data_IF_770608571390
#
_entry.id   IF_770608571390
#
_cell.length_a   1.000
_cell.length_b   1.000
_cell.length_c   1.000
_cell.angle_alpha   90.00
_cell.angle_beta   90.00
_cell.angle_gamma   90.00
#
_symmetry.space_group_name_H-M   'P 1'
#
loop_
_entity.id
_entity.type
_entity.pdbx_description
1 polymer ?
#
# COMPACT_ATOMS: atom_id res chain seq x y z
N UNK A 1 14.25 9.34 25.57
CA UNK A 1 13.46 10.67 24.95
C UNK A 1 13.46 10.17 23.22
N UNK A 2 12.51 9.70 22.47
CA UNK A 2 12.45 10.26 21.12
C UNK A 2 12.99 11.28 20.39
N UNK A 3 14.30 11.37 19.91
CA UNK A 3 14.60 12.22 19.21
C UNK A 3 14.09 12.97 18.13
N UNK A 4 14.49 14.39 18.26
CA UNK A 4 13.12 15.10 16.79
C UNK A 4 13.62 14.75 15.74
N UNK A 5 14.63 13.73 15.03
CA UNK A 5 14.66 12.84 14.00
C UNK A 5 13.97 11.67 13.94
N UNK A 6 14.14 11.12 15.25
CA UNK A 6 12.93 9.73 14.80
C UNK A 6 11.88 10.19 15.33
N UNK A 7 11.55 11.47 15.32
CA UNK A 7 9.73 11.99 15.37
C UNK A 7 9.36 12.00 14.22
N UNK A 8 10.39 12.90 13.34
CA UNK A 8 10.19 13.87 11.76
C UNK A 8 10.01 12.22 11.10
N UNK A 9 11.20 11.37 11.15
CA UNK A 9 10.87 9.86 10.17
C UNK A 9 9.25 9.42 10.67
N UNK A 10 9.04 8.93 11.74
CA UNK A 10 7.96 8.70 11.83
C UNK A 10 6.04 9.22 11.58
N UNK A 11 6.55 10.79 11.74
CA UNK A 11 5.37 11.46 10.72
C UNK A 11 5.83 11.44 9.32
N UNK A 12 6.54 11.20 8.90
CA UNK A 12 7.09 10.84 7.08
C UNK A 12 6.45 9.68 6.82
N UNK A 13 6.69 8.72 7.54
CA UNK A 13 6.22 7.17 6.85
C UNK A 13 4.47 7.42 7.91
N UNK A 14 3.87 8.04 8.26
CA UNK A 14 2.82 7.99 8.84
C UNK A 14 1.93 8.59 7.96
N UNK A 15 2.19 9.92 7.38
CA UNK A 15 2.03 11.02 5.97
C UNK A 15 1.47 9.99 4.65
N UNK A 16 3.11 9.13 4.28
CA UNK A 16 2.86 8.46 3.15
C UNK A 16 2.14 7.39 3.13
N UNK A 17 1.77 6.44 4.43
CA UNK A 17 0.89 5.27 4.31
C UNK A 17 -0.51 5.56 4.46
N UNK A 18 -0.82 7.02 5.31
CA UNK A 18 -1.91 7.27 5.43
C UNK A 18 -2.68 7.79 4.05
N UNK A 19 -1.29 8.27 3.10
CA UNK A 19 -1.90 8.91 1.50
C UNK A 19 -2.01 7.35 0.92
N UNK A 20 -0.96 6.05 0.53
CA UNK A 20 -1.32 5.14 -0.24
C UNK A 20 -2.15 4.52 0.25
N UNK A 21 -2.92 4.71 1.79
CA UNK A 21 -4.10 3.30 1.95
C UNK A 21 -4.93 4.56 1.31
N UNK A 22 -5.08 6.53 1.61
CA UNK A 22 -6.39 6.73 0.89
C UNK A 22 -6.19 6.38 -0.79
N UNK A 23 -5.17 6.49 -1.64
CA UNK A 23 -4.85 5.86 -2.94
C UNK A 23 -5.48 4.83 -3.02
N UNK A 24 -5.29 3.63 -2.48
CA UNK A 24 -5.75 2.43 -2.45
C UNK A 24 -7.20 2.09 -2.51
N UNK A 25 -7.76 2.84 -1.51
CA UNK A 25 -9.33 3.45 -1.70
C UNK A 25 -10.11 3.71 -2.77
N UNK A 26 -9.43 5.27 -3.04
CA UNK A 26 -9.47 5.46 -3.89
C UNK A 26 -9.73 4.76 -5.60
N UNK A 27 -8.37 3.97 -5.55
CA UNK A 27 -8.35 2.94 -6.57
C UNK A 27 -9.39 1.78 -6.74
N UNK A 28 -9.39 1.45 -5.39
CA UNK A 28 -10.41 0.04 -5.18
C UNK A 28 -11.89 0.50 -5.40
N UNK A 29 -12.60 2.05 -5.17
CA UNK A 29 -13.75 2.56 -4.88
C UNK A 29 -13.76 2.72 -6.91
N UNK A 30 -13.29 3.38 -6.92
CA UNK A 30 -12.88 3.96 -8.64
C UNK A 30 -13.38 2.37 -9.75
N UNK A 31 -12.35 1.39 -9.21
CA UNK A 31 -12.99 -0.06 -10.08
C UNK A 31 -13.70 -0.68 -9.99
N UNK A 32 -14.58 -0.80 -9.04
CA UNK A 32 -15.57 -1.40 -8.66
C UNK A 32 -16.93 -0.15 -9.21
N UNK A 33 -16.59 1.13 -9.24
CA UNK A 33 -17.35 1.76 -9.97
C UNK A 33 -17.40 2.10 -11.12
N UNK A 34 -15.90 1.05 -12.01
CA UNK A 34 -15.90 1.51 -13.24
C UNK A 34 -15.69 2.61 -13.71
N UNK A 35 -15.06 3.68 -12.69
CA UNK A 35 -14.74 5.05 -13.14
C UNK A 35 -14.19 5.64 -14.48
N UNK A 36 -14.12 6.10 -15.10
CA UNK A 36 -13.30 7.07 -16.40
C UNK A 36 -11.91 6.30 -16.18
N UNK A 37 -11.21 6.04 -16.84
CA UNK A 37 -9.63 5.47 -16.54
C UNK A 37 -9.74 4.71 -15.73
N UNK A 38 -10.66 4.04 -15.18
CA UNK A 38 -10.68 2.66 -14.01
C UNK A 38 -11.58 1.24 -15.01
N UNK A 39 -12.23 1.55 -16.05
CA UNK A 39 -13.23 0.70 -17.20
C UNK A 39 -12.00 -0.48 -17.29
N UNK A 40 -11.51 -1.08 -16.86
CA UNK A 40 -10.45 -1.90 -17.22
C UNK A 40 -11.07 -3.29 -18.07
N UNK A 41 -10.58 -4.34 -18.90
CA UNK A 41 -11.13 -4.98 -19.62
C UNK A 41 -11.91 -6.45 -18.21
N UNK A 42 -12.58 -6.90 -18.18
CA UNK A 42 -13.04 -8.01 -17.42
C UNK A 42 -12.22 -9.05 -18.02
N UNK A 43 -11.24 -9.32 -18.99
CA UNK A 43 -10.82 -10.46 -19.74
C UNK A 43 -9.59 -10.96 -18.83
N UNK A 44 -9.37 -9.78 -18.56
CA UNK A 44 -7.60 -9.70 -17.62
C UNK A 44 -7.98 -10.44 -16.26
N UNK A 45 -9.27 -11.33 -15.79
CA UNK A 45 -9.55 -11.77 -14.60
C UNK A 45 -9.36 -13.13 -14.88
N UNK A 46 -10.06 -13.47 -16.57
CA UNK A 46 -9.95 -14.56 -16.88
C UNK A 46 -8.90 -16.18 -16.14
N UNK A 47 -7.92 -15.72 -16.09
CA UNK A 47 -7.27 -16.57 -14.97
C UNK A 47 -7.47 -16.60 -13.87
N UNK A 48 -8.54 -15.82 -12.90
CA UNK A 48 -8.90 -16.15 -11.56
C UNK A 48 -10.28 -16.48 -11.55
N UNK A 49 -10.79 -16.73 -12.82
CA UNK A 49 -12.42 -17.09 -13.35
C UNK A 49 -13.22 -15.78 -12.68
N UNK A 50 -12.81 -14.66 -12.49
CA UNK A 50 -13.81 -13.85 -12.25
C UNK A 50 -14.28 -12.79 -13.87
N UNK A 51 -15.48 -12.41 -13.70
CA UNK A 51 -16.25 -12.10 -14.17
C UNK A 51 -16.56 -10.30 -14.26
N UNK A 52 -16.03 -10.17 -13.21
CA UNK A 52 -16.09 -8.62 -12.57
C UNK A 52 -14.74 -8.01 -11.39
N UNK A 53 -14.81 -6.63 -11.98
CA UNK A 53 -14.00 -6.13 -10.88
C UNK A 53 -13.90 -5.91 -9.13
N UNK A 54 -15.14 -5.91 -8.92
CA UNK A 54 -15.61 -5.99 -7.52
C UNK A 54 -14.61 -6.52 -6.61
N UNK A 55 -14.59 -7.88 -6.93
CA UNK A 55 -13.85 -8.74 -5.58
C UNK A 55 -12.01 -8.10 -5.78
N UNK A 56 -11.62 -7.68 -7.23
CA UNK A 56 -10.79 -7.18 -6.70
C UNK A 56 -10.37 -5.76 -5.90
N UNK A 57 -11.40 -5.03 -6.29
CA UNK A 57 -12.17 -3.60 -5.59
C UNK A 57 -11.92 -3.80 -4.66
N UNK A 58 -12.62 -4.70 -3.54
CA UNK A 58 -12.94 -4.68 -1.82
C UNK A 58 -11.50 -5.15 -1.44
N UNK A 59 -10.98 -5.86 -2.14
CA UNK A 59 -10.14 -6.60 -1.78
C UNK A 59 -8.52 -5.25 -1.79
N UNK A 60 -8.31 -4.47 -3.11
CA UNK A 60 -7.81 -3.36 -3.13
C UNK A 60 -8.18 -2.13 -1.43
N UNK A 61 -9.91 -2.28 -1.15
CA UNK A 61 -10.00 -1.06 -0.13
C UNK A 61 -9.45 -1.73 1.02
N UNK A 62 -9.98 -3.14 1.47
CA UNK A 62 -9.63 -3.63 2.67
C UNK A 62 -8.23 -4.20 3.00
N UNK A 63 -7.81 -4.76 2.63
CA UNK A 63 -6.33 -5.57 2.53
C UNK A 63 -5.47 -4.75 1.90
N UNK A 64 -5.07 -4.37 1.35
CA UNK A 64 -4.41 -3.35 0.61
C UNK A 64 -4.37 -1.94 2.09
N UNK A 65 -5.47 -1.64 1.61
CA UNK A 65 -5.84 0.23 2.24
C UNK A 65 -5.69 0.11 3.49
N UNK A 66 -6.58 -1.47 4.10
CA UNK A 66 -6.85 -1.48 5.43
C UNK A 66 -5.41 -1.41 6.22
N UNK A 67 -4.48 -2.86 5.32
CA UNK A 67 -2.92 -2.56 5.96
C UNK A 67 -2.51 -1.02 6.39
N UNK A 68 -2.44 -0.47 4.87
CA UNK A 68 -1.53 0.83 5.45
C UNK A 68 -2.27 1.27 6.20
N UNK A 69 -3.23 1.66 6.17
CA UNK A 69 -4.27 2.50 7.21
C UNK A 69 -3.69 2.00 8.94
N UNK A 70 -3.76 0.86 9.36
CA UNK A 70 -3.27 0.55 10.03
C UNK A 70 -2.07 0.66 10.93
N UNK A 71 -0.91 0.47 9.78
CA UNK A 71 0.01 1.26 10.28
C UNK A 71 0.33 2.74 10.08
N UNK A 72 -0.12 3.65 9.61
CA UNK A 72 -0.03 4.89 10.01
C UNK A 72 -0.70 5.12 11.40
N UNK A 73 -1.86 4.15 11.60
CA UNK A 73 -1.72 4.20 13.15
C UNK A 73 -0.74 4.52 14.00
N UNK A 74 0.01 3.34 13.62
CA UNK A 74 1.25 3.38 14.80
C UNK A 74 2.54 4.23 14.37
N UNK A 75 2.79 4.13 13.49
CA UNK A 75 3.54 5.79 12.85
C UNK A 75 3.06 7.18 13.48
N UNK A 76 1.74 7.55 13.10
CA UNK A 76 1.38 8.52 13.50
C UNK A 76 1.60 8.95 15.53
N UNK A 77 1.24 7.82 16.07
CA UNK A 77 1.59 7.53 17.48
C UNK A 77 3.10 7.48 17.87
N UNK A 78 3.98 7.31 17.09
CA UNK A 78 5.32 7.06 17.30
C UNK A 78 5.57 5.94 18.19
N UNK A 79 4.90 5.23 17.79
CA UNK A 79 4.75 3.73 18.41
C UNK A 79 6.07 2.62 17.99
N UNK A 80 7.04 2.27 18.90
CA UNK A 80 7.79 1.47 18.46
C UNK A 80 7.47 0.49 17.32
N UNK A 81 6.33 -0.28 17.43
CA UNK A 81 5.83 -1.26 16.43
C UNK A 81 5.83 -0.36 14.99
N UNK A 82 6.12 0.54 14.84
CA UNK A 82 5.77 1.49 13.51
C UNK A 82 6.21 0.70 12.02
N UNK A 83 7.49 0.68 12.36
CA UNK A 83 8.23 0.16 11.23
C UNK A 83 8.10 -1.47 10.65
N UNK A 84 7.90 -2.51 11.86
CA UNK A 84 7.34 -3.49 11.77
C UNK A 84 5.77 -3.69 11.20
N UNK A 85 4.93 -3.04 11.75
CA UNK A 85 3.58 -3.09 10.91
C UNK A 85 3.67 -2.29 9.50
N UNK A 86 4.46 -1.42 8.97
CA UNK A 86 4.74 -0.79 8.06
C UNK A 86 5.47 -1.63 6.86
N UNK A 87 6.52 -2.41 7.22
CA UNK A 87 7.29 -3.65 6.57
C UNK A 87 5.69 -4.93 6.34
N UNK A 88 5.15 -5.30 7.62
CA UNK A 88 4.02 -6.08 7.01
C UNK A 88 3.18 -5.79 5.92
N UNK A 89 2.25 -4.17 6.15
CA UNK A 89 1.85 -3.79 5.07
C UNK A 89 2.54 -3.58 3.72
N UNK A 90 4.03 -3.50 3.48
CA UNK A 90 4.67 -3.16 2.49
C UNK A 90 4.80 -5.18 1.74
N UNK A 91 4.56 -6.06 2.53
CA UNK A 91 4.38 -7.69 2.35
C UNK A 91 3.15 -7.82 1.57
N UNK A 92 2.25 -7.53 1.83
CA UNK A 92 0.98 -6.81 1.65
C UNK A 92 0.77 -6.55 0.19
N UNK A 93 1.05 -5.14 0.20
CA UNK A 93 1.15 -4.45 -1.10
C UNK A 93 2.13 -5.25 -1.97
N UNK A 94 3.31 -5.81 -1.70
CA UNK A 94 4.02 -6.43 -2.62
C UNK A 94 2.95 -8.43 -3.03
N UNK A 95 2.38 -8.80 -2.30
CA UNK A 95 1.50 -10.06 -2.04
C UNK A 95 0.46 -9.42 -3.38
N UNK A 96 -0.05 -8.61 -3.18
CA UNK A 96 -1.43 -7.83 -4.33
C UNK A 96 -0.28 -7.44 -5.50
N UNK A 97 0.68 -6.68 -5.57
CA UNK A 97 1.32 -6.68 -7.21
C UNK A 97 1.79 -7.89 -7.83
N UNK A 98 1.99 -8.67 -7.13
CA UNK A 98 2.33 -10.40 -7.69
C UNK A 98 1.33 -10.74 -8.42
N UNK A 99 0.08 -10.62 -7.78
CA UNK A 99 -1.18 -11.31 -8.53
C UNK A 99 -1.35 -10.46 -9.32
N UNK A 100 -1.30 -9.08 -9.19
CA UNK A 100 -1.34 -7.95 -10.19
C UNK A 100 -0.25 -8.44 -11.61
N UNK A 101 0.72 -7.97 -11.34
CA UNK A 101 1.49 -9.14 -12.56
C UNK A 101 1.47 -10.35 -13.15
N UNK A 102 0.79 -11.62 -12.46
CA UNK A 102 0.70 -12.84 -12.44
C UNK A 102 -0.71 -13.09 -13.45
N UNK A 103 -1.47 -12.59 -13.06
CA UNK A 103 -2.76 -12.32 -13.64
C UNK A 103 -3.06 -11.58 -14.69
N UNK A 104 -2.92 -9.73 -14.93
CA UNK A 104 -2.81 -9.25 -15.71
C UNK A 104 -1.66 -9.17 -16.33
N UNK A 105 -0.87 -9.15 -16.03
CA UNK A 105 0.76 -9.05 -16.51
C UNK A 105 1.00 -7.90 -16.55
N UNK A 106 1.96 -7.05 -17.69
CA UNK A 106 3.06 -5.44 -17.60
C UNK A 106 1.99 -4.50 -18.56
N UNK A 107 0.71 -4.13 -17.65
CA UNK A 107 0.06 -3.51 -18.84
C UNK A 107 -0.50 -1.76 -19.11
N UNK A 108 -0.17 -1.79 -17.60
CA UNK A 108 -0.71 -0.42 -16.77
C UNK A 108 0.84 0.49 -16.02
N UNK A 109 0.71 1.38 -16.41
CA UNK A 109 2.46 2.06 -15.73
C UNK A 109 2.08 2.33 -14.19
N UNK A 110 0.71 2.39 -13.58
CA UNK A 110 -0.09 2.35 -12.26
C UNK A 110 0.91 1.45 -11.44
N UNK A 111 1.02 0.07 -11.90
CA UNK A 111 2.00 -0.97 -11.56
C UNK A 111 3.59 -0.63 -11.27
N UNK A 112 4.36 -0.41 -12.08
CA UNK A 112 5.53 0.34 -12.08
C UNK A 112 5.86 1.74 -10.62
N UNK A 113 4.57 2.68 -10.92
CA UNK A 113 4.38 3.70 -9.85
C UNK A 113 4.15 3.23 -8.68
N UNK A 114 3.09 2.64 -8.70
CA UNK A 114 3.19 1.56 -7.19
C UNK A 114 4.55 0.79 -6.72
N UNK A 115 5.23 0.08 -7.36
CA UNK A 115 6.49 -0.47 -7.26
C UNK A 115 7.64 0.15 -6.73
N UNK A 116 7.53 1.39 -6.96
CA UNK A 116 8.29 2.52 -7.03
C UNK A 116 8.12 2.82 -5.54
N UNK A 117 7.05 3.31 -5.00
CA UNK A 117 6.06 3.86 -4.01
C UNK A 117 6.52 2.40 -2.51
N UNK A 118 6.46 1.55 -3.14
CA UNK A 118 6.47 0.19 -2.23
C UNK A 118 8.26 0.75 -2.12
N UNK A 119 8.71 0.52 -2.79
CA UNK A 119 9.87 0.51 -2.34
C UNK A 119 10.52 1.96 -1.31
N UNK A 120 9.89 3.02 -1.37
CA UNK A 120 10.05 4.17 -0.77
C UNK A 120 9.19 3.67 0.81
N UNK A 121 7.96 3.07 0.60
CA UNK A 121 7.45 2.48 1.83
C UNK A 121 8.64 1.82 2.89
N UNK A 122 9.58 1.06 2.70
CA UNK A 122 10.66 -0.35 2.75
C UNK A 122 11.69 0.70 3.40
N UNK A 123 11.82 1.55 2.32
CA UNK A 123 13.67 2.32 2.41
C UNK A 123 12.92 3.16 3.95
N UNK A 124 11.58 3.98 4.06
CA UNK A 124 10.82 4.60 5.21
C UNK A 124 11.04 3.78 5.85
N UNK A 125 10.36 2.84 6.62
CA UNK A 125 10.17 1.44 7.58
C UNK A 125 11.76 1.58 7.54
N UNK A 126 12.35 1.22 6.92
CA UNK A 126 14.11 0.70 7.85
C UNK A 126 14.92 1.41 8.10
N UNK A 127 14.51 3.08 7.70
CA UNK A 127 15.47 4.44 8.16
C UNK A 127 14.04 4.68 9.66
N UNK A 128 12.96 4.46 9.90
CA UNK A 128 12.60 4.40 11.03
C UNK A 128 12.67 3.01 12.26
N UNK A 129 13.27 1.79 11.63
CA UNK A 129 13.74 0.77 12.67
C UNK A 129 15.07 1.48 12.88
N UNK A 130 15.81 1.99 12.10
CA UNK A 130 17.03 2.41 12.51
C UNK A 130 17.48 3.25 13.59
N UNK A 131 16.38 4.49 13.27
CA UNK A 131 16.49 5.15 14.32
C UNK A 131 15.96 5.15 15.47
N UNK A 132 15.25 3.94 15.77
CA UNK A 132 14.53 4.08 17.38
C UNK A 132 16.12 3.10 18.09
N UNK A 133 16.39 2.24 17.07
CA UNK A 133 17.61 1.63 17.54
C UNK A 133 18.74 1.99 18.14
N UNK A 134 19.00 3.19 17.59
CA UNK A 134 20.02 4.14 17.69
C UNK A 134 19.81 5.50 18.68
N UNK A 135 18.54 5.35 19.40
CA UNK A 135 17.53 6.09 20.24
C UNK A 135 17.96 6.08 21.48
#
# INVERSE_FOLDING_TARGET
MTTARTRATMRLLATFESLLAASAVYGGVSLIARAPGFAMPVEWLAPLGLTSWVLPGFALVLVVGGSLAAASVFAWRSDFRAPAAALAAGAVLTGWLAIQFGVIGVRAPVQWVTVGLLAVLIGLALLARHRLVAS
#
